data_IF_080006908073
#
_entry.id   IF_080006908073
#
_cell.length_a   1.000
_cell.length_b   1.000
_cell.length_c   1.000
_cell.angle_alpha   90.00
_cell.angle_beta   90.00
_cell.angle_gamma   90.00
#
_symmetry.space_group_name_H-M   'P 1'
#
loop_
_entity.id
_entity.type
_entity.pdbx_description
1 polymer ?
#
# COMPACT_ATOMS: atom_id res chain seq x y z
N UNK A 1 -24.55 2.34 -29.08
CA UNK A 1 -23.29 1.89 -28.68
C UNK A 1 -23.43 2.74 -27.30
N UNK A 2 -23.37 1.47 -26.46
CA UNK A 2 -23.37 1.99 -24.91
C UNK A 2 -21.76 1.83 -24.85
N UNK A 3 -20.87 3.09 -24.42
CA UNK A 3 -19.27 2.36 -24.43
C UNK A 3 -19.25 2.35 -22.92
N UNK A 4 -18.88 1.61 -22.32
CA UNK A 4 -18.41 0.89 -20.97
C UNK A 4 -16.99 1.39 -20.98
N UNK A 5 -17.07 2.61 -19.72
CA UNK A 5 -15.77 2.96 -19.15
C UNK A 5 -15.20 1.66 -18.92
N UNK A 6 -14.50 1.08 -19.47
CA UNK A 6 -13.56 0.01 -18.49
C UNK A 6 -13.13 0.71 -17.85
N UNK A 7 -12.56 0.46 -16.07
CA UNK A 7 -12.49 0.68 -15.45
C UNK A 7 -10.66 0.70 -15.63
N UNK A 8 -9.80 1.13 -15.63
CA UNK A 8 -9.01 1.27 -15.63
C UNK A 8 -8.19 1.12 -14.73
N UNK A 9 -8.00 -0.22 -14.43
CA UNK A 9 -7.05 -0.77 -13.26
C UNK A 9 -6.13 -0.22 -12.99
N UNK A 10 -5.95 0.42 -11.85
CA UNK A 10 -4.26 0.92 -11.58
C UNK A 10 -3.34 0.25 -11.72
N UNK A 11 -1.88 0.16 -12.23
CA UNK A 11 -0.84 -0.25 -12.37
C UNK A 11 -0.14 -0.91 -10.94
N UNK A 12 -0.35 -0.80 -10.10
CA UNK A 12 0.16 -0.96 -8.69
C UNK A 12 -0.02 -2.22 -8.70
N UNK A 13 0.15 -3.37 -9.26
CA UNK A 13 -0.73 -4.61 -9.36
C UNK A 13 0.02 -5.72 -8.44
N UNK A 14 0.73 -5.28 -7.62
CA UNK A 14 1.37 -6.63 -6.66
C UNK A 14 0.53 -6.30 -5.53
N UNK A 15 -0.72 -5.57 -5.19
CA UNK A 15 -1.42 -5.63 -4.09
C UNK A 15 -0.20 -5.59 -2.35
N UNK A 16 0.82 -5.18 -2.74
CA UNK A 16 1.66 -4.87 -1.55
C UNK A 16 1.85 -3.17 -1.53
N UNK A 17 2.19 -2.58 -0.06
CA UNK A 17 2.80 -1.32 -0.07
C UNK A 17 4.21 -1.15 -0.66
N UNK A 18 3.72 -0.04 -1.52
CA UNK A 18 5.36 0.31 -2.21
C UNK A 18 5.98 1.32 -1.18
N UNK A 19 7.22 1.28 -0.74
CA UNK A 19 8.23 2.01 0.47
C UNK A 19 9.13 2.37 -0.12
N UNK A 20 9.25 4.50 -0.93
CA UNK A 20 10.21 4.52 -1.68
C UNK A 20 11.18 5.00 -0.76
N UNK A 21 12.48 5.27 -0.67
CA UNK A 21 13.43 5.86 0.32
C UNK A 21 14.89 6.61 0.16
N UNK A 22 14.86 7.01 0.18
CA UNK A 22 15.95 7.60 0.44
C UNK A 22 17.59 6.81 1.06
N UNK A 23 18.14 5.89 0.04
CA UNK A 23 19.41 5.31 0.49
C UNK A 23 20.31 5.85 1.25
N UNK A 24 20.56 7.17 1.02
CA UNK A 24 21.76 8.19 1.96
C UNK A 24 21.20 8.47 3.34
N UNK A 25 19.97 8.56 3.61
CA UNK A 25 19.47 8.73 4.64
C UNK A 25 19.24 7.76 5.76
N UNK A 26 20.27 8.07 7.06
CA UNK A 26 20.40 7.56 8.26
C UNK A 26 18.70 7.03 8.57
N UNK A 27 18.22 8.14 9.10
CA UNK A 27 16.33 7.95 9.38
C UNK A 27 15.80 7.15 8.80
N UNK A 28 16.01 7.14 7.35
CA UNK A 28 15.25 5.97 6.51
C UNK A 28 15.58 4.63 6.48
N UNK A 29 16.60 4.21 6.74
CA UNK A 29 17.57 3.05 6.78
C UNK A 29 16.76 2.38 8.12
N UNK A 30 16.92 3.33 9.10
CA UNK A 30 16.38 2.55 10.92
C UNK A 30 15.10 2.29 10.72
N UNK A 31 14.27 3.45 9.81
CA UNK A 31 12.98 3.07 9.62
C UNK A 31 12.56 1.61 8.99
N UNK A 32 13.67 1.56 8.23
CA UNK A 32 13.41 0.18 7.41
C UNK A 32 13.55 -1.27 7.75
N UNK A 33 14.79 -0.90 8.93
CA UNK A 33 14.80 -2.10 9.60
C UNK A 33 13.63 -2.23 10.35
N UNK A 34 13.33 -1.56 11.30
CA UNK A 34 11.81 -1.71 11.75
C UNK A 34 10.70 -1.66 11.40
N UNK A 35 10.70 -1.63 9.82
CA UNK A 35 9.35 -2.18 8.85
C UNK A 35 9.51 -3.96 8.59
N UNK A 36 10.81 -4.36 8.27
CA UNK A 36 11.85 -5.22 8.16
C UNK A 36 11.63 -5.97 9.19
N UNK A 37 11.72 -5.85 10.22
CA UNK A 37 11.50 -6.65 11.50
C UNK A 37 10.11 -6.63 11.60
N UNK A 38 9.31 -6.01 11.92
CA UNK A 38 7.38 -6.16 11.89
C UNK A 38 7.28 -7.19 10.41
N UNK A 39 7.49 -7.01 9.41
CA UNK A 39 7.22 -8.12 8.80
C UNK A 39 7.27 -9.14 8.53
N UNK A 40 8.98 -9.35 9.34
CA UNK A 40 9.49 -10.81 9.68
C UNK A 40 8.81 -11.57 11.03
N UNK A 41 7.48 -10.59 11.37
CA UNK A 41 6.83 -10.74 12.88
C UNK A 41 5.07 -11.20 12.33
N UNK A 42 4.97 -10.95 10.98
CA UNK A 42 3.55 -11.02 10.91
C UNK A 42 3.14 -12.49 10.60
N UNK A 43 1.27 -12.90 10.76
CA UNK A 43 1.23 -14.12 10.88
C UNK A 43 1.39 -14.67 9.20
N UNK A 44 2.37 -15.75 9.46
CA UNK A 44 2.07 -16.64 8.27
C UNK A 44 3.11 -15.82 7.09
N UNK A 45 4.27 -15.33 7.78
CA UNK A 45 5.21 -15.02 6.80
C UNK A 45 4.90 -13.97 5.95
N UNK A 46 3.75 -13.41 5.54
CA UNK A 46 2.70 -12.52 4.75
C UNK A 46 3.58 -11.35 4.56
N UNK A 47 4.45 -11.59 3.15
CA UNK A 47 4.86 -10.40 3.27
C UNK A 47 4.04 -9.34 2.58
N UNK A 48 4.13 -7.71 3.23
CA UNK A 48 3.06 -6.88 2.70
C UNK A 48 3.58 -5.35 2.14
N UNK A 49 5.50 -5.73 1.98
CA UNK A 49 6.17 -4.31 1.74
C UNK A 49 6.72 -5.33 0.32
N UNK A 50 6.46 -3.36 -0.34
CA UNK A 50 8.23 -3.66 -1.17
C UNK A 50 8.66 -2.60 -1.35
N UNK A 51 10.22 -2.64 -1.28
CA UNK A 51 11.01 -1.65 -0.78
C UNK A 51 11.82 -1.03 -2.66
N UNK A 52 11.76 0.47 -2.28
CA UNK A 52 12.05 1.27 -3.51
C UNK A 52 13.04 1.90 -3.12
N UNK A 53 14.55 1.90 -3.89
CA UNK A 53 15.72 2.57 -3.54
C UNK A 53 15.19 4.21 -4.12
N UNK A 54 15.57 5.12 -3.86
CA UNK A 54 15.69 6.45 -4.41
C UNK A 54 17.10 7.37 -4.53
N UNK A 55 17.45 7.58 -5.45
CA UNK A 55 17.41 8.33 -6.87
C UNK A 55 16.91 6.67 -7.49
N UNK A 56 15.63 6.23 -8.73
CA UNK A 56 15.79 5.37 -9.50
C UNK A 56 14.69 5.23 -10.41
N UNK A 57 14.32 4.70 -11.32
CA UNK A 57 13.51 4.89 -12.22
C UNK A 57 12.19 3.98 -11.54
N UNK A 58 12.67 3.03 -10.80
CA UNK A 58 11.44 2.25 -9.76
C UNK A 58 10.85 3.00 -9.15
N UNK A 59 11.56 3.96 -8.13
CA UNK A 59 10.62 4.97 -7.54
C UNK A 59 9.68 5.50 -8.03
N UNK A 60 10.72 6.69 -9.17
CA UNK A 60 9.57 7.29 -10.06
C UNK A 60 8.38 6.72 -10.67
N UNK A 61 8.52 5.72 -10.72
CA UNK A 61 7.26 4.64 -11.35
C UNK A 61 6.43 4.73 -9.76
N UNK A 62 6.68 4.23 -9.06
CA UNK A 62 5.87 4.35 -7.80
C UNK A 62 5.30 5.54 -7.27
N UNK A 63 5.87 7.02 -7.52
CA UNK A 63 5.63 7.95 -6.98
C UNK A 63 4.90 8.87 -7.65
N UNK A 64 5.26 8.15 -9.13
CA UNK A 64 4.44 9.01 -10.87
C UNK A 64 2.54 9.31 -10.26
N UNK A 65 2.09 8.02 -9.48
CA UNK A 65 0.28 8.32 -9.47
C UNK A 65 0.44 8.95 -8.36
N UNK A 66 0.88 8.96 -7.53
CA UNK A 66 1.18 9.44 -5.98
C UNK A 66 1.53 11.11 -5.82
N UNK A 67 1.79 11.55 -6.99
CA UNK A 67 2.70 13.00 -7.22
C UNK A 67 1.47 13.92 -6.61
N UNK A 68 0.18 13.84 -7.37
CA UNK A 68 -1.13 14.28 -7.18
C UNK A 68 -1.13 14.70 -5.60
N UNK A 69 -1.47 13.44 -4.95
CA UNK A 69 -1.81 14.23 -3.51
C UNK A 69 -0.56 13.99 -2.58
N UNK A 70 0.37 13.31 -3.21
CA UNK A 70 1.99 14.43 -2.26
C UNK A 70 2.29 15.79 -2.09
N UNK A 71 1.45 16.62 -3.52
CA UNK A 71 1.79 17.81 -3.66
C UNK A 71 0.87 18.66 -2.94
N UNK A 72 -0.66 17.92 -3.07
CA UNK A 72 -1.94 18.03 -2.22
C UNK A 72 -1.47 17.87 -0.72
N UNK A 73 -0.94 17.56 -0.38
CA UNK A 73 -0.21 17.33 1.51
C UNK A 73 1.09 18.29 1.31
N UNK A 74 1.46 18.38 0.77
CA UNK A 74 2.45 19.73 0.87
C UNK A 74 2.54 20.49 0.28
N UNK A 75 0.71 21.28 0.54
CA UNK A 75 0.78 22.70 -0.27
C UNK A 75 0.57 23.05 -1.40
N UNK A 76 0.28 22.39 -2.19
CA UNK A 76 1.11 22.76 -3.50
C UNK A 76 1.64 23.14 -3.91
N UNK A 77 2.91 22.15 -3.22
CA UNK A 77 4.42 22.42 -3.76
C UNK A 77 4.73 20.78 -4.03
N UNK A 78 5.95 20.87 -4.91
CA UNK A 78 6.60 19.72 -5.25
C UNK A 78 7.13 19.24 -3.83
N UNK A 79 6.67 17.86 -3.96
CA UNK A 79 7.38 17.08 -3.27
C UNK A 79 9.01 16.52 -3.00
N UNK A 80 9.76 17.00 -2.10
CA UNK A 80 11.14 16.18 -2.15
C UNK A 80 11.87 15.26 -1.26
N UNK A 81 12.18 14.48 -1.85
CA UNK A 81 12.34 13.08 -1.33
C UNK A 81 13.60 12.76 -0.83
N UNK A 82 14.40 13.86 -0.87
CA UNK A 82 15.94 13.64 -0.36
C UNK A 82 15.96 13.37 0.81
N UNK A 83 16.00 12.75 1.91
CA UNK A 83 16.31 12.38 2.90
C UNK A 83 15.08 11.78 3.62
N UNK A 84 13.80 11.62 2.73
CA UNK A 84 12.59 11.24 3.03
C UNK A 84 12.21 9.67 2.81
N UNK A 85 11.35 9.12 3.08
CA UNK A 85 10.73 7.97 2.72
C UNK A 85 8.85 8.00 2.52
N UNK A 86 8.47 7.35 1.57
CA UNK A 86 7.10 7.48 1.54
C UNK A 86 6.70 6.32 1.14
N UNK A 87 5.44 5.92 1.73
CA UNK A 87 4.70 4.94 1.81
C UNK A 87 3.76 4.78 0.85
N UNK A 88 3.23 4.15 -0.80
CA UNK A 88 2.49 4.31 -1.19
C UNK A 88 1.40 3.12 -1.24
N UNK A 89 0.28 2.70 -0.83
CA UNK A 89 -0.98 1.99 -1.11
C UNK A 89 -1.62 1.17 -2.03
N UNK A 90 -1.89 0.25 -1.89
CA UNK A 90 -2.42 -0.37 -2.95
C UNK A 90 -3.65 0.10 -3.10
N UNK A 91 -4.55 0.91 -2.27
CA UNK A 91 -5.30 1.80 -2.80
C UNK A 91 -5.05 3.00 -3.21
N UNK A 92 -3.51 3.22 -3.79
CA UNK A 92 -3.09 4.69 -4.60
C UNK A 92 -2.97 5.86 -3.29
N UNK A 93 -3.05 5.80 -2.46
CA UNK A 93 -3.04 6.81 -0.81
C UNK A 93 -1.27 6.24 -0.60
N UNK A 94 -0.63 7.69 -0.60
CA UNK A 94 0.90 7.86 -0.61
C UNK A 94 0.81 8.56 1.38
N UNK A 95 1.35 7.78 1.58
CA UNK A 95 2.00 8.16 3.24
C UNK A 95 3.43 8.69 3.00
N UNK A 96 3.44 10.42 3.67
CA UNK A 96 4.49 10.73 2.75
C UNK A 96 5.63 10.56 4.73
N UNK A 97 6.91 10.99 4.60
CA UNK A 97 7.67 11.15 6.01
C UNK A 97 7.70 9.81 6.74
N UNK A 98 6.97 8.80 6.01
CA UNK A 98 7.52 7.58 7.04
C UNK A 98 8.58 7.17 8.03
N UNK A 99 9.59 7.85 7.81
CA UNK A 99 10.78 7.89 8.31
C UNK A 99 10.54 8.51 9.69
N UNK A 100 9.23 9.73 9.99
CA UNK A 100 9.24 10.37 11.18
C UNK A 100 7.86 9.42 11.92
N UNK A 101 6.89 8.70 11.10
CA UNK A 101 5.90 8.10 11.48
C UNK A 101 6.02 6.77 11.11
N UNK A 102 7.09 5.99 11.71
CA UNK A 102 6.87 4.72 11.20
C UNK A 102 5.74 3.52 11.85
N UNK A 103 5.14 4.19 12.57
CA UNK A 103 4.25 3.25 13.18
C UNK A 103 2.60 3.05 12.53
N UNK A 104 2.86 4.25 12.12
CA UNK A 104 1.58 4.65 10.45
C UNK A 104 1.28 3.65 9.58
N UNK A 105 2.50 3.01 8.94
CA UNK A 105 3.04 2.38 8.35
C UNK A 105 3.06 0.80 8.54
N UNK A 106 3.32 0.79 10.13
CA UNK A 106 2.85 -0.55 10.28
C UNK A 106 1.39 -0.81 10.65
N UNK A 107 0.62 0.30 10.85
CA UNK A 107 -0.33 -0.13 11.30
C UNK A 107 -1.08 -0.67 9.59
N UNK A 108 -0.63 -0.20 8.84
CA UNK A 108 -1.27 -0.62 7.56
C UNK A 108 -1.00 -1.79 6.88
N UNK A 109 0.58 -2.26 7.05
CA UNK A 109 1.14 -3.18 7.05
C UNK A 109 0.27 -4.63 7.80
N UNK A 110 -0.31 -4.56 8.85
CA UNK A 110 -1.16 -4.97 10.17
C UNK A 110 -2.23 -5.12 9.35
N UNK A 111 -2.85 -3.91 9.11
CA UNK A 111 -4.42 -4.01 8.05
C UNK A 111 -4.00 -5.14 7.05
N UNK A 112 -3.29 -5.27 6.21
CA UNK A 112 -3.42 -6.11 4.81
C UNK A 112 -2.95 -7.34 5.32
N UNK A 113 -2.23 -7.98 6.38
CA UNK A 113 -1.91 -9.09 6.74
C UNK A 113 -3.23 -9.97 7.27
N UNK A 114 -4.19 -8.93 8.26
CA UNK A 114 -5.42 -9.49 8.89
C UNK A 114 -6.71 -9.57 7.94
N UNK A 115 -6.80 -8.83 6.59
CA UNK A 115 -7.51 -8.97 5.32
C UNK A 115 -7.09 -10.38 4.88
N UNK A 116 -7.42 -11.50 5.31
CA UNK A 116 -7.44 -12.59 4.31
C UNK A 116 -8.06 -12.33 3.66
N UNK A 117 -7.73 -12.89 2.10
CA UNK A 117 -9.03 -13.37 0.93
C UNK A 117 -9.88 -14.26 1.54
N UNK A 118 -11.21 -14.08 0.98
CA UNK A 118 -12.47 -14.59 1.34
C UNK A 118 -12.24 -16.34 1.07
N UNK A 119 -11.92 -17.37 1.69
CA UNK A 119 -11.77 -18.67 1.36
C UNK A 119 -13.01 -18.91 0.71
N UNK A 120 -12.87 -19.76 -0.34
CA UNK A 120 -13.82 -20.60 -1.49
C UNK A 120 -14.70 -20.96 -0.09
N UNK A 121 -14.30 -21.21 0.80
CA UNK A 121 -15.25 -21.97 1.86
C UNK A 121 -16.42 -21.20 2.73
N UNK A 122 -15.83 -19.81 2.48
CA UNK A 122 -16.37 -18.47 3.13
C UNK A 122 -17.30 -17.89 2.12
N UNK A 123 -17.01 -17.90 0.79
CA UNK A 123 -17.37 -17.54 -0.14
C UNK A 123 -18.90 -18.18 -0.40
N UNK A 124 -18.80 -19.49 -0.24
CA UNK A 124 -19.80 -20.59 -0.94
C UNK A 124 -20.54 -20.31 0.67
N UNK A 125 -20.45 -20.14 1.54
CA UNK A 125 -21.81 -19.77 3.02
C UNK A 125 -22.25 -18.72 2.90
N UNK A 126 -21.60 -17.66 2.58
CA UNK A 126 -22.63 -16.40 2.21
C UNK A 126 -23.07 -15.98 0.86
N UNK A 127 -22.72 -17.07 -0.22
CA UNK A 127 -24.06 -17.29 -1.11
C UNK A 127 -24.93 -18.11 -1.10
N UNK A 128 -24.70 -19.00 -0.13
CA UNK A 128 -25.87 -19.72 0.40
C UNK A 128 -26.54 -19.16 1.24
N UNK A 129 -26.48 -18.61 1.98
CA UNK A 129 -27.25 -17.42 3.10
C UNK A 129 -27.81 -16.18 2.03
N UNK A 130 -27.10 -15.97 1.44
CA UNK A 130 -27.90 -14.65 0.54
C UNK A 130 -29.35 -15.44 -0.69
N UNK A 131 -28.94 -16.69 -0.63
CA UNK A 131 -29.77 -17.68 -1.72
C UNK A 131 -30.83 -18.08 -0.95
N UNK A 132 -30.72 -18.23 0.68
CA UNK A 132 -31.93 -18.56 1.39
C UNK A 132 -32.27 -17.72 2.15
N UNK A 133 -32.14 -16.07 2.28
CA UNK A 133 -33.13 -14.98 2.06
C UNK A 133 -34.00 -14.42 1.24
N UNK A 134 -33.20 -14.78 0.22
CA UNK A 134 -34.25 -14.22 -1.38
C UNK A 134 -34.95 -15.39 -1.53
N UNK A 135 -35.17 -16.38 -0.81
CA UNK A 135 -35.90 -17.62 -0.85
C UNK A 135 -37.53 -17.33 0.60
N UNK A 136 -36.93 -16.43 1.11
CA UNK A 136 -38.15 -16.51 1.79
C UNK A 136 -39.04 -15.25 2.04
N UNK A 137 -38.88 -14.19 0.79
CA UNK A 137 -39.79 -13.30 0.33
C UNK A 137 -40.75 -13.44 -1.27
#
# INVERSE_FOLDING_TARGET
>A
GTSRTDGEACPLGTGLISVVYDRRSAACLQALDLVRCREGCLPGGTRTTRLVEWPGAAAEEVLAPARGQLRERNLGQEYEMAGKMVAVLPSGLALPDCQEDVMQLIYEMESMSMVAPPTPRTVAHTEGHLAWLAALQ
#
